data_IF_919848340734
#
_entry.id   IF_919848340734
#
_cell.length_a   1.000
_cell.length_b   1.000
_cell.length_c   1.000
_cell.angle_alpha   90.00
_cell.angle_beta   90.00
_cell.angle_gamma   90.00
#
_symmetry.space_group_name_H-M   'P 1'
#
loop_
_entity.id
_entity.type
_entity.pdbx_description
1 polymer ?
#
# COMPACT_ATOMS: atom_id res chain seq x y z
N UNK A 1 0.08 -9.10 20.31
CA UNK A 1 -1.26 -9.89 19.88
C UNK A 1 -0.19 -10.15 18.44
N UNK A 2 0.00 -11.65 17.74
CA UNK A 2 0.74 -11.75 16.55
C UNK A 2 -0.02 -11.20 15.16
N UNK A 3 -0.57 -10.94 14.02
CA UNK A 3 -0.86 -10.70 13.03
C UNK A 3 -1.67 -12.14 13.11
N UNK A 4 -0.86 -13.29 12.70
CA UNK A 4 -2.06 -14.83 13.19
C UNK A 4 -3.08 -14.51 13.97
N UNK A 5 -3.17 -14.14 15.11
CA UNK A 5 -4.00 -13.92 16.45
C UNK A 5 -5.42 -13.48 15.49
N UNK A 6 -5.25 -12.35 14.64
CA UNK A 6 -6.63 -11.77 13.98
C UNK A 6 -7.48 -13.12 13.16
N UNK A 7 -6.77 -14.24 12.83
CA UNK A 7 -7.45 -15.39 11.96
C UNK A 7 -7.54 -16.43 12.51
N UNK A 8 -7.85 -16.21 13.87
CA UNK A 8 -7.69 -17.55 14.53
C UNK A 8 -9.42 -17.75 14.70
N UNK A 9 -10.34 -18.64 15.01
CA UNK A 9 -11.56 -19.05 14.86
C UNK A 9 -12.01 -18.09 16.01
N UNK A 10 -11.76 -17.68 17.07
CA UNK A 10 -11.71 -17.30 18.39
C UNK A 10 -11.93 -15.59 17.81
N UNK A 11 -11.01 -15.22 17.51
CA UNK A 11 -10.74 -13.63 16.99
C UNK A 11 -11.19 -13.45 15.73
N UNK A 12 -11.69 -14.13 15.00
CA UNK A 12 -11.80 -13.65 13.65
C UNK A 12 -13.22 -12.86 13.52
N UNK A 13 -13.17 -11.65 12.98
CA UNK A 13 -13.90 -10.57 12.89
C UNK A 13 -14.28 -10.00 11.20
N UNK A 14 -15.16 -8.98 11.41
CA UNK A 14 -14.88 -7.85 10.35
C UNK A 14 -13.73 -6.91 10.44
N UNK A 15 -12.55 -6.92 11.49
CA UNK A 15 -11.13 -5.84 11.19
C UNK A 15 -10.70 -7.07 10.59
N UNK A 16 -9.97 -8.28 11.08
CA UNK A 16 -9.55 -9.29 10.35
C UNK A 16 -9.96 -9.17 8.87
N UNK A 17 -11.04 -9.77 8.03
CA UNK A 17 -10.80 -9.00 6.49
C UNK A 17 -10.64 -7.61 6.34
N UNK A 18 -10.45 -6.56 7.15
CA UNK A 18 -10.29 -5.01 6.22
C UNK A 18 -8.97 -5.11 6.52
N UNK A 19 -8.25 -6.23 7.53
CA UNK A 19 -6.90 -5.91 7.48
C UNK A 19 -6.59 -6.77 6.24
N UNK A 20 -6.79 -8.12 5.89
CA UNK A 20 -6.73 -8.95 5.09
C UNK A 20 -6.45 -8.09 3.56
N UNK A 21 -7.41 -7.42 3.16
CA UNK A 21 -7.70 -6.39 2.20
C UNK A 21 -7.01 -5.44 1.67
N UNK A 22 -6.46 -4.79 3.19
CA UNK A 22 -5.53 -3.83 3.26
C UNK A 22 -4.34 -4.29 2.88
N UNK A 23 -4.35 -5.82 3.74
CA UNK A 23 -2.42 -6.14 3.24
C UNK A 23 -2.28 -6.35 1.84
N UNK A 24 -4.07 -7.31 1.66
CA UNK A 24 -3.27 -7.61 -0.46
C UNK A 24 -3.33 -6.81 -1.33
N UNK A 25 -4.27 -5.35 -0.73
CA UNK A 25 -3.84 -4.07 -1.45
C UNK A 25 -2.67 -3.85 -1.51
N UNK A 26 -1.52 -3.56 -0.67
CA UNK A 26 -0.36 -3.30 -0.46
C UNK A 26 0.61 -3.82 -0.91
N UNK A 27 0.04 -5.39 -1.02
CA UNK A 27 0.73 -6.69 -1.73
C UNK A 27 0.74 -6.52 -3.23
N UNK A 28 0.04 -6.30 -4.01
CA UNK A 28 -0.69 -6.03 -5.26
C UNK A 28 0.19 -4.82 -5.36
N UNK A 29 -0.02 -3.66 -5.21
CA UNK A 29 0.77 -2.52 -5.43
C UNK A 29 2.20 -2.71 -6.02
N UNK A 30 2.63 -3.15 -4.69
CA UNK A 30 4.14 -3.33 -4.86
C UNK A 30 4.56 -4.71 -6.10
N UNK A 31 3.94 -5.98 -5.77
CA UNK A 31 3.87 -6.66 -6.87
C UNK A 31 3.98 -6.06 -8.36
N UNK A 32 2.51 -5.46 -8.63
CA UNK A 32 2.62 -4.77 -9.63
C UNK A 32 3.57 -4.13 -10.20
N UNK A 33 4.44 -3.12 -9.34
CA UNK A 33 5.17 -2.30 -9.21
C UNK A 33 6.32 -3.00 -9.49
N UNK A 34 6.73 -4.10 -9.08
CA UNK A 34 8.11 -4.29 -9.16
C UNK A 34 8.47 -5.80 -10.38
N UNK A 35 7.40 -6.41 -10.35
CA UNK A 35 7.18 -7.52 -11.23
C UNK A 35 6.60 -7.10 -12.60
N UNK A 36 5.34 -6.27 -12.68
CA UNK A 36 4.95 -5.83 -14.19
C UNK A 36 5.41 -4.83 -14.65
N UNK A 37 5.77 -3.55 -13.56
CA UNK A 37 5.94 -2.16 -14.25
C UNK A 37 7.43 -2.29 -14.61
N UNK A 38 8.28 -2.49 -13.60
CA UNK A 38 9.79 -2.67 -14.05
C UNK A 38 10.40 -2.71 -15.16
N UNK A 39 11.60 -2.04 -15.76
CA UNK A 39 12.16 -2.46 -16.73
C UNK A 39 13.50 -3.41 -16.31
N UNK A 40 13.14 -4.93 -16.57
CA UNK A 40 14.31 -5.89 -16.08
C UNK A 40 15.70 -5.46 -17.34
N UNK A 41 15.38 -5.12 -18.03
CA UNK A 41 16.61 -4.82 -19.49
C UNK A 41 16.95 -3.34 -19.38
N UNK A 42 16.19 -2.64 -18.91
CA UNK A 42 16.97 -1.48 -18.73
C UNK A 42 18.48 -1.33 -17.65
N UNK A 43 19.31 -0.03 -18.09
CA UNK A 43 20.56 -0.03 -17.88
C UNK A 43 20.44 0.48 -16.18
N UNK A 44 19.73 -0.83 -15.26
CA UNK A 44 19.41 0.12 -14.16
C UNK A 44 20.52 -0.14 -13.10
N UNK A 45 20.30 1.12 -12.11
CA UNK A 45 20.77 0.69 -11.11
C UNK A 45 20.48 -0.02 -10.06
N UNK A 46 20.55 -1.20 -10.51
CA UNK A 46 20.07 -2.67 -8.98
C UNK A 46 20.24 -2.66 -8.00
N UNK A 47 21.29 -1.95 -7.46
CA UNK A 47 21.58 -1.67 -5.94
C UNK A 47 20.45 -0.99 -5.38
N UNK A 48 19.97 0.45 -6.29
CA UNK A 48 18.82 1.50 -5.77
C UNK A 48 17.54 0.34 -5.55
N UNK A 49 17.21 -0.72 -6.76
CA UNK A 49 16.03 -1.74 -6.67
C UNK A 49 16.06 -2.74 -5.44
N UNK A 50 17.02 -2.87 -5.14
CA UNK A 50 17.93 -4.08 -4.11
C UNK A 50 17.24 -3.16 -2.71
N UNK A 51 17.68 -1.64 -2.28
CA UNK A 51 17.81 -1.16 -1.12
C UNK A 51 16.69 -0.42 -1.22
N UNK A 52 15.49 -0.54 -1.98
CA UNK A 52 14.18 0.11 -1.99
C UNK A 52 13.28 -0.73 -1.30
N UNK A 53 13.56 -1.86 -1.02
CA UNK A 53 13.08 -3.24 -0.46
C UNK A 53 13.20 -2.57 1.31
N UNK A 54 14.26 -2.14 1.70
CA UNK A 54 13.87 -1.48 3.11
C UNK A 54 13.00 -0.81 3.59
N UNK A 55 12.79 0.43 3.20
CA UNK A 55 12.01 1.25 3.43
C UNK A 55 10.50 0.48 2.78
N UNK A 56 10.22 -0.17 2.56
CA UNK A 56 8.94 -1.45 2.01
C UNK A 56 8.69 -1.82 3.00
N UNK A 57 9.79 -2.72 4.16
CA UNK A 57 9.33 -3.90 5.04
C UNK A 57 9.48 -3.04 6.17
N UNK A 58 9.81 -2.07 6.35
CA UNK A 58 9.90 -0.96 7.35
C UNK A 58 8.40 -0.78 7.77
N UNK A 59 7.77 -0.01 6.59
CA UNK A 59 6.58 0.56 6.15
C UNK A 59 5.88 -0.73 6.42
N UNK A 60 5.84 -2.47 5.96
CA UNK A 60 5.10 -3.45 6.30
C UNK A 60 4.91 -3.64 7.71
N UNK A 61 6.18 -3.56 8.63
CA UNK A 61 6.19 -3.68 9.85
C UNK A 61 5.44 -2.80 10.57
N UNK A 62 5.83 -1.78 10.46
CA UNK A 62 5.16 -0.35 11.31
C UNK A 62 3.46 -0.79 11.19
N UNK A 63 2.60 -1.13 9.79
CA UNK A 63 1.22 -1.47 9.76
C UNK A 63 0.82 -2.74 10.56
N UNK A 64 1.43 -4.11 10.22
CA UNK A 64 1.28 -5.13 11.05
C UNK A 64 1.47 -5.01 12.51
N UNK A 65 2.24 -3.70 13.10
CA UNK A 65 2.47 -3.75 14.52
C UNK A 65 1.32 -3.15 14.82
N UNK A 66 0.69 -2.24 14.25
CA UNK A 66 -0.60 -0.91 14.19
C UNK A 66 -1.61 -2.12 14.46
N UNK A 67 -1.77 -2.69 13.73
CA UNK A 67 -2.84 -3.68 13.48
C UNK A 67 -3.32 -4.27 15.02
N UNK A 68 -2.64 -4.36 15.99
CA UNK A 68 -2.85 -5.38 17.02
C UNK A 68 -3.13 -4.10 18.30
N UNK A 69 -2.38 -2.99 17.82
CA UNK A 69 -2.97 -1.77 18.68
C UNK A 69 -4.03 -1.03 18.40
N UNK A 70 -4.39 -0.77 17.24
CA UNK A 70 -5.13 -0.02 16.61
C UNK A 70 -7.08 -0.39 17.77
N UNK A 71 -6.82 -2.22 17.58
CA UNK A 71 -8.13 -2.40 18.25
C UNK A 71 -7.71 -2.24 19.93
N UNK A 72 -7.00 -1.95 19.94
CA UNK A 72 -6.68 -2.21 21.89
C UNK A 72 -7.11 -0.88 22.75
N UNK A 73 -8.30 -0.84 23.89
CA UNK A 73 -8.59 0.50 24.17
C UNK A 73 -7.52 1.06 24.91
N UNK A 74 -6.51 0.47 25.51
CA UNK A 74 -5.23 1.09 26.39
C UNK A 74 -4.30 1.74 25.58
N UNK A 75 -4.50 1.41 24.29
CA UNK A 75 -3.56 2.25 23.42
C UNK A 75 -3.56 4.03 23.14
N UNK A 76 -2.91 4.30 23.15
CA UNK A 76 -3.06 5.61 22.53
C UNK A 76 -3.42 6.36 20.84
N UNK A 77 -4.85 6.24 20.72
CA UNK A 77 -5.27 6.03 19.53
C UNK A 77 -4.47 6.94 18.16
N UNK A 78 -4.38 8.63 18.24
CA UNK A 78 -4.16 8.95 17.79
C UNK A 78 -2.59 8.65 17.46
N UNK A 79 -1.61 8.04 18.18
CA UNK A 79 -0.24 7.74 18.29
C UNK A 79 -0.15 6.77 17.26
N UNK A 80 -1.06 5.53 17.94
CA UNK A 80 -1.14 4.42 16.66
C UNK A 80 -1.65 4.39 15.45
N UNK A 81 -2.80 5.60 15.27
CA UNK A 81 -3.37 5.65 13.90
C UNK A 81 -2.02 6.28 13.06
N UNK A 82 -1.50 7.15 13.40
CA UNK A 82 -0.40 7.97 12.54
C UNK A 82 0.60 7.18 12.67
N UNK A 83 1.22 6.05 13.79
CA UNK A 83 2.26 5.12 12.80
C UNK A 83 1.95 3.91 12.15
N UNK A 84 0.47 3.90 12.18
CA UNK A 84 -0.30 2.92 10.92
C UNK A 84 -0.31 3.51 9.24
N UNK A 85 -0.61 5.07 9.92
CA UNK A 85 -0.58 5.85 8.41
C UNK A 85 1.23 6.03 7.91
N UNK A 86 1.77 6.19 9.01
CA UNK A 86 3.14 6.40 8.46
C UNK A 86 3.83 5.16 7.87
N UNK A 87 3.56 4.01 8.47
CA UNK A 87 3.96 2.48 7.94
C UNK A 87 3.56 2.88 6.36
N UNK A 88 2.13 3.02 5.70
CA UNK A 88 1.42 3.01 4.85
C UNK A 88 2.32 3.75 4.04
N UNK A 89 2.59 5.12 4.49
CA UNK A 89 3.34 6.25 3.79
C UNK A 89 4.17 5.80 3.16
N UNK A 90 5.34 5.48 4.05
CA UNK A 90 6.52 5.24 3.94
C UNK A 90 6.58 3.69 2.83
N UNK A 91 5.92 2.64 2.76
CA UNK A 91 5.86 1.57 1.71
C UNK A 91 5.25 2.21 0.21
N UNK A 92 4.43 3.38 0.29
CA UNK A 92 4.09 3.74 -1.15
C UNK A 92 5.09 4.88 -1.42
N UNK A 93 5.81 5.72 -0.76
CA UNK A 93 7.00 6.79 -1.03
C UNK A 93 7.81 5.51 -1.82
N UNK A 94 7.99 4.62 -0.94
CA UNK A 94 9.36 3.62 -1.70
C UNK A 94 8.90 2.78 -3.34
N UNK A 95 7.55 2.51 -2.89
CA UNK A 95 7.20 1.58 -4.36
C UNK A 95 6.90 2.42 -5.49
N UNK A 96 6.29 4.15 -4.98
CA UNK A 96 6.24 5.09 -6.20
C UNK A 96 7.39 5.67 -6.14
N UNK A 97 8.46 5.63 -5.67
CA UNK A 97 10.17 5.82 -6.45
C UNK A 97 10.86 5.18 -6.94
N UNK A 98 10.14 4.17 -7.46
CA UNK A 98 10.75 3.23 -8.23
C UNK A 98 10.39 3.35 -9.92
N UNK A 99 9.39 4.15 -9.85
CA UNK A 99 8.97 4.25 -10.91
C UNK A 99 8.83 5.03 -12.20
N UNK A 100 10.57 5.39 -11.30
CA UNK A 100 11.23 5.88 -12.25
C UNK A 100 12.24 4.98 -13.42
N UNK A 101 12.53 3.75 -12.58
CA UNK A 101 13.17 2.23 -13.36
C UNK A 101 11.92 1.35 -14.26
N UNK A 102 10.43 2.36 -14.19
CA UNK A 102 9.38 1.78 -14.90
C UNK A 102 9.88 1.81 -16.21
N UNK A 103 9.16 0.56 -17.16
CA UNK A 103 9.29 0.69 -18.62
C UNK A 103 8.46 1.80 -19.44
N UNK A 104 9.09 2.56 -20.58
CA UNK A 104 8.99 3.92 -20.72
C UNK A 104 7.85 4.67 -20.98
N UNK A 105 6.57 3.32 -21.21
CA UNK A 105 5.20 3.83 -21.12
C UNK A 105 4.33 3.70 -19.68
N UNK A 106 5.02 2.62 -18.77
CA UNK A 106 4.65 2.85 -17.45
C UNK A 106 5.52 4.10 -16.45
N UNK A 107 5.78 4.63 -16.93
CA UNK A 107 6.78 6.00 -16.01
C UNK A 107 5.29 6.69 -15.75
N UNK A 108 5.59 6.90 -13.95
CA UNK A 108 4.57 7.75 -13.74
C UNK A 108 5.22 9.08 -14.10
N UNK A 109 3.87 10.17 -14.40
CA UNK A 109 3.67 11.53 -14.60
C UNK A 109 3.19 12.04 -13.03
N UNK A 110 3.52 13.56 -13.37
CA UNK A 110 3.09 14.22 -11.67
C UNK A 110 1.28 13.99 -11.47
N UNK A 111 1.13 14.17 -12.84
CA UNK A 111 -0.87 13.77 -11.91
C UNK A 111 -0.59 12.07 -11.37
N UNK A 112 -0.29 11.45 -12.03
CA UNK A 112 -0.53 10.29 -11.12
C UNK A 112 0.17 10.33 -9.41
N UNK A 113 1.35 10.93 -9.60
CA UNK A 113 1.95 11.62 -8.74
C UNK A 113 0.98 12.00 -7.20
N UNK A 114 0.42 12.91 -7.71
CA UNK A 114 -0.44 13.56 -7.33
C UNK A 114 -1.95 13.18 -7.13
N UNK A 115 -2.65 12.37 -7.90
CA UNK A 115 -3.78 11.55 -7.53
C UNK A 115 -3.15 10.71 -6.33
N UNK A 116 -1.85 9.84 -6.34
CA UNK A 116 -1.75 9.00 -5.16
C UNK A 116 -1.65 9.72 -3.91
N UNK A 117 -1.05 10.73 -3.77
CA UNK A 117 -0.56 11.44 -2.72
C UNK A 117 -1.72 12.18 -2.33
N UNK A 118 -2.73 12.80 -2.70
CA UNK A 118 -4.40 12.78 -2.79
C UNK A 118 -5.05 12.05 -1.81
N UNK A 119 -5.04 10.72 -2.69
CA UNK A 119 -5.90 9.70 -2.03
C UNK A 119 -4.92 9.33 -0.70
N UNK A 120 -4.29 9.13 -0.53
CA UNK A 120 -2.94 8.82 0.75
C UNK A 120 -3.50 10.13 1.70
N UNK A 121 -3.25 11.50 1.63
CA UNK A 121 -3.16 12.28 2.36
C UNK A 121 -5.18 12.65 2.74
N UNK A 122 -5.54 12.64 1.97
CA UNK A 122 -7.34 12.45 2.38
C UNK A 122 -7.93 11.27 3.61
N UNK A 123 -7.38 10.13 3.05
CA UNK A 123 -7.22 8.99 3.96
C UNK A 123 -6.70 9.44 5.49
N UNK A 124 -5.41 9.64 5.34
CA UNK A 124 -5.03 9.97 6.55
C UNK A 124 -5.20 11.27 6.99
N UNK A 125 -5.91 12.44 6.93
CA UNK A 125 -6.76 13.25 7.72
C UNK A 125 -8.11 13.09 8.11
N UNK A 126 -8.80 12.45 7.67
CA UNK A 126 -10.03 11.59 7.89
C UNK A 126 -9.38 10.55 9.17
N UNK A 127 -8.54 9.95 8.96
CA UNK A 127 -8.26 8.92 9.96
C UNK A 127 -7.74 9.53 11.22
N UNK A 128 -7.05 10.33 11.21
CA UNK A 128 -6.62 11.48 12.04
C UNK A 128 -7.95 11.76 13.15
N UNK A 129 -8.68 12.39 12.27
CA UNK A 129 -9.84 13.34 12.98
C UNK A 129 -10.42 11.95 13.26
N UNK A 130 -11.02 11.02 13.26
CA UNK A 130 -11.76 9.76 14.48
C UNK A 130 -11.07 8.67 14.48
N UNK A 131 -9.78 9.59 15.01
CA UNK A 131 -8.80 8.24 15.59
C UNK A 131 -9.03 7.24 16.90
N UNK A 132 -10.34 8.33 17.38
CA UNK A 132 -10.57 7.41 18.69
C UNK A 132 -12.02 6.40 18.60
N UNK A 133 -11.78 6.21 17.29
CA UNK A 133 -13.05 4.86 16.86
C UNK A 133 -11.94 4.21 16.01
N UNK A 134 -11.76 2.81 16.35
CA UNK A 134 -10.65 1.89 15.36
C UNK A 134 -11.39 1.37 14.01
N UNK A 135 -12.72 1.21 14.51
CA UNK A 135 -13.30 0.90 13.25
C UNK A 135 -13.21 1.18 11.82
N UNK A 136 -13.83 2.66 11.99
CA UNK A 136 -13.71 3.69 10.92
C UNK A 136 -12.53 4.00 10.48
N UNK A 137 -11.27 3.99 11.61
CA UNK A 137 -9.77 4.39 11.12
C UNK A 137 -9.27 2.93 9.79
N UNK A 138 -9.92 1.89 10.18
CA UNK A 138 -9.44 0.96 9.54
C UNK A 138 -10.29 0.45 8.40
N UNK A 139 -11.62 1.00 8.28
CA UNK A 139 -12.25 0.94 7.16
C UNK A 139 -11.57 2.21 6.15
N UNK A 140 -11.43 3.36 6.49
CA UNK A 140 -10.99 4.39 5.90
C UNK A 140 -9.47 3.85 5.20
N UNK A 141 -8.85 3.30 5.83
CA UNK A 141 -7.67 3.09 5.38
C UNK A 141 -7.59 1.84 4.29
N UNK A 142 -8.80 0.43 4.62
CA UNK A 142 -8.87 -0.26 3.40
C UNK A 142 -9.54 0.46 2.07
N UNK A 143 -10.22 1.19 2.22
CA UNK A 143 -11.16 2.14 1.02
C UNK A 143 -10.05 3.24 0.47
N UNK A 144 -9.37 3.21 1.53
CA UNK A 144 -8.25 4.23 0.93
C UNK A 144 -7.00 3.26 -0.15
N UNK A 145 -6.46 2.32 0.57
CA UNK A 145 -5.31 1.17 -0.20
C UNK A 145 -6.29 1.06 -1.17
N UNK A 146 -7.54 0.47 -1.19
CA UNK A 146 -8.16 -0.12 -2.44
C UNK A 146 -8.31 0.95 -4.04
N UNK A 147 -8.74 2.25 -3.10
CA UNK A 147 -8.44 3.23 -4.57
C UNK A 147 -7.21 3.27 -4.82
N UNK A 148 -6.24 3.60 -3.84
CA UNK A 148 -4.77 3.63 -4.65
C UNK A 148 -4.48 2.50 -5.76
N UNK A 149 -5.08 1.31 -5.39
CA UNK A 149 -4.64 0.04 -6.12
C UNK A 149 -5.18 0.17 -7.49
N UNK A 150 -6.49 0.14 -7.50
CA UNK A 150 -7.39 0.79 -8.30
C UNK A 150 -6.85 1.66 -9.31
N UNK A 151 -6.61 2.68 -8.91
CA UNK A 151 -5.70 4.07 -9.64
C UNK A 151 -4.72 3.46 -10.24
N UNK A 152 -3.52 2.67 -9.37
CA UNK A 152 -2.40 2.11 -10.40
C UNK A 152 -2.47 1.20 -11.27
N UNK A 153 -3.54 0.17 -11.03
CA UNK A 153 -4.13 -0.96 -12.07
C UNK A 153 -4.62 -0.66 -13.41
N UNK A 154 -5.75 0.44 -12.86
CA UNK A 154 -6.06 1.40 -14.14
C UNK A 154 -5.26 1.91 -15.02
N UNK A 155 -4.11 2.67 -14.34
CA UNK A 155 -3.31 3.36 -15.41
C UNK A 155 -2.28 1.99 -15.90
N UNK A 156 -1.63 0.97 -15.24
CA UNK A 156 -0.96 -0.05 -15.78
C UNK A 156 -1.89 -0.58 -17.17
N UNK A 157 -3.21 -0.95 -17.09
CA UNK A 157 -3.95 -1.34 -17.82
C UNK A 157 -3.86 -0.62 -18.89
N UNK A 158 -4.46 0.87 -18.77
CA UNK A 158 -5.05 1.99 -19.98
C UNK A 158 -3.19 1.95 -20.83
N UNK A 159 -1.94 2.01 -19.92
CA UNK A 159 -1.15 2.48 -20.61
C UNK A 159 -0.29 1.03 -21.74
N UNK A 160 -0.44 -0.38 -20.81
CA UNK A 160 -0.25 -1.42 -21.57
C UNK A 160 -0.89 -1.62 -22.42
N UNK A 161 -2.46 -1.66 -22.52
CA UNK A 161 -3.53 -1.33 -23.82
C UNK A 161 -2.83 -0.58 -24.76
N UNK A 162 -2.23 0.78 -24.70
CA UNK A 162 -1.83 1.46 -25.62
C UNK A 162 -0.61 1.36 -26.26
N UNK A 163 0.34 0.78 -25.89
CA UNK A 163 1.84 1.06 -25.89
C UNK A 163 2.59 -0.57 -26.21
N UNK A 164 1.59 -1.65 -25.63
CA UNK A 164 2.33 -2.90 -25.90
C UNK A 164 1.04 -4.07 -25.45
N UNK A 165 1.14 -5.27 -25.12
CA UNK A 165 0.43 -6.25 -24.59
C UNK A 165 0.19 -6.65 -23.08
N UNK A 166 -0.83 -6.89 -22.70
CA UNK A 166 -0.66 -7.34 -20.97
C UNK A 166 -0.17 -8.61 -21.23
N UNK A 167 1.32 -8.79 -20.69
CA UNK A 167 1.90 -9.74 -20.24
C UNK A 167 1.23 -10.38 -18.90
N UNK A 168 0.04 -10.49 -18.77
CA UNK A 168 -0.65 -11.56 -17.29
C UNK A 168 0.02 -13.02 -18.21
N UNK A 169 0.80 -13.54 -17.66
CA UNK A 169 0.73 -14.88 -17.70
C UNK A 169 0.20 -15.36 -16.57
N UNK A 170 -0.50 -15.26 -16.33
CA UNK A 170 -1.47 -16.84 -15.13
C UNK A 170 -1.04 -17.69 -16.00
N UNK A 171 -0.69 -18.98 -15.05
CA UNK A 171 -0.10 -19.96 -15.61
C UNK A 171 -1.33 -20.96 -16.21
#
# INVERSE_FOLDING_TARGET
MDLADFFTLENFSIHSILYFIIMVNLFMNYFGQFDHAIDEEGNNKRIFLIYSHYPIFIGLIMVTVSMSFLVNPEAHHLFVTSFFYMGIGILQVAVLSNGRFNKSHLRYDRKFYGSQAGIFLIGLVFSLLFSANPTIVITIATLMTLAMEIHFTHFYITRTKKFSSPDWKLF
#
